data_IF_422383328574
#
_entry.id   IF_422383328574
#
_cell.length_a   1.000
_cell.length_b   1.000
_cell.length_c   1.000
_cell.angle_alpha   90.00
_cell.angle_beta   90.00
_cell.angle_gamma   90.00
#
_symmetry.space_group_name_H-M   'P 1'
#
loop_
_entity.id
_entity.type
_entity.pdbx_description
1 polymer ?
#
# COMPACT_ATOMS: atom_id res chain seq x y z
N UNK A 1 -8.75 5.64 4.19
CA UNK A 1 -7.56 6.36 4.88
C UNK A 1 -6.74 6.98 3.40
N UNK A 2 -6.39 8.33 4.37
CA UNK A 2 -5.45 8.89 3.20
C UNK A 2 -4.30 9.42 3.61
N UNK A 3 -3.39 9.09 3.46
CA UNK A 3 -1.91 9.46 3.72
C UNK A 3 -0.97 10.33 2.56
N UNK A 4 -0.51 11.13 3.78
CA UNK A 4 0.41 12.33 3.54
C UNK A 4 1.58 12.20 3.37
N UNK A 5 2.25 10.93 3.90
CA UNK A 5 3.40 10.65 4.14
C UNK A 5 3.55 9.38 3.48
N UNK A 6 4.45 9.07 2.62
CA UNK A 6 4.79 7.71 2.23
C UNK A 6 5.53 6.71 2.83
N UNK A 7 5.91 7.29 3.94
CA UNK A 7 6.86 6.28 4.54
C UNK A 7 5.69 5.72 5.47
N UNK A 8 4.51 6.53 5.85
CA UNK A 8 3.53 5.97 7.02
C UNK A 8 2.82 5.41 5.97
N UNK A 9 2.46 4.96 4.73
CA UNK A 9 1.50 4.64 3.70
C UNK A 9 2.02 2.99 3.83
N UNK A 10 3.75 3.22 3.74
CA UNK A 10 4.09 1.57 3.26
C UNK A 10 3.93 1.30 4.59
N UNK A 11 4.01 1.61 5.94
CA UNK A 11 4.31 1.04 7.07
C UNK A 11 3.09 0.58 7.28
N UNK A 12 1.97 1.15 6.79
CA UNK A 12 0.47 0.80 7.13
C UNK A 12 0.15 -0.65 5.80
N UNK A 13 0.76 -0.37 4.76
CA UNK A 13 0.50 -1.41 3.92
C UNK A 13 1.39 -2.89 4.48
N UNK A 14 2.34 -2.64 4.89
CA UNK A 14 3.46 -3.66 5.69
C UNK A 14 2.82 -4.47 6.93
N UNK A 15 2.12 -3.67 7.64
CA UNK A 15 1.22 -3.68 8.68
C UNK A 15 0.00 -4.96 8.61
N UNK A 16 -1.13 -4.46 7.54
CA UNK A 16 -2.12 -4.99 6.93
C UNK A 16 -1.81 -6.38 6.31
N UNK A 17 -0.70 -6.23 5.66
CA UNK A 17 0.22 -7.80 5.15
C UNK A 17 0.15 -8.75 5.97
N UNK A 18 0.81 -8.20 7.27
CA UNK A 18 0.80 -9.41 8.52
C UNK A 18 -0.16 -9.75 8.65
N UNK A 19 -1.21 -8.90 9.29
CA UNK A 19 -2.28 -9.06 9.54
C UNK A 19 -3.44 -10.06 8.86
N UNK A 20 -3.85 -9.76 7.48
CA UNK A 20 -4.35 -10.41 6.69
C UNK A 20 -3.79 -11.85 6.05
N UNK A 21 -2.80 -11.43 5.73
CA UNK A 21 -1.70 -12.48 4.81
C UNK A 21 -1.56 -11.92 3.67
N UNK A 22 -2.68 -10.83 2.86
CA UNK A 22 -2.60 -10.48 1.55
C UNK A 22 -1.84 -9.58 1.15
N UNK A 23 -1.34 -9.71 0.12
CA UNK A 23 -0.58 -8.45 -0.25
C UNK A 23 -1.61 -6.63 -0.42
N UNK A 24 -0.89 -5.98 0.08
CA UNK A 24 -1.34 -4.52 0.10
C UNK A 24 -0.39 -3.33 -1.17
N UNK A 25 -0.93 -2.63 -1.36
CA UNK A 25 -0.24 -1.52 -1.91
C UNK A 25 -0.38 -0.38 -1.94
N UNK A 26 0.35 0.70 -1.95
CA UNK A 26 0.07 2.05 -2.18
C UNK A 26 -0.33 2.89 -3.22
N UNK A 27 -0.86 3.53 -3.34
CA UNK A 27 -1.56 4.11 -4.51
C UNK A 27 -1.55 5.85 -4.18
N UNK A 28 -1.22 6.49 -4.99
CA UNK A 28 -1.61 7.87 -5.74
C UNK A 28 -2.84 8.39 -5.38
N UNK A 29 -3.44 9.28 -4.81
CA UNK A 29 -4.72 9.60 -5.14
C UNK A 29 -4.59 11.49 -4.76
N UNK A 30 -4.36 11.92 -5.80
CA UNK A 30 -4.20 13.58 -5.74
C UNK A 30 -2.85 13.40 -5.28
N UNK A 31 -2.88 14.74 -4.17
CA UNK A 31 -1.48 14.65 -3.62
C UNK A 31 -1.49 13.78 -2.57
N UNK A 32 -2.36 12.78 -2.07
CA UNK A 32 -2.09 12.05 -0.94
C UNK A 32 -1.83 10.27 -1.46
N UNK A 33 -1.96 9.70 -0.34
CA UNK A 33 -1.32 8.14 -0.63
C UNK A 33 -2.85 7.41 0.03
N UNK A 34 -3.02 6.52 -0.55
CA UNK A 34 -3.68 5.41 -0.18
C UNK A 34 -3.39 3.69 -0.05
N UNK A 35 -3.95 2.90 1.06
CA UNK A 35 -3.73 1.62 1.24
C UNK A 35 -4.43 1.08 0.58
N UNK A 36 -4.32 -0.13 -0.17
CA UNK A 36 -5.33 -1.17 -1.09
C UNK A 36 -5.06 -2.78 -1.19
N UNK A 37 -5.85 -3.09 -1.41
CA UNK A 37 -5.42 -4.57 -1.62
C UNK A 37 -4.75 -4.23 -3.14
N UNK A 38 -3.56 -4.92 -3.11
CA UNK A 38 -2.77 -5.49 -4.46
C UNK A 38 -4.09 -5.83 -5.27
N UNK A 39 -3.78 -5.33 -6.44
CA UNK A 39 -4.12 -5.34 -7.89
C UNK A 39 -3.35 -5.07 -8.62
N UNK A 40 -2.94 -6.13 -9.75
CA UNK A 40 -1.63 -5.69 -10.51
C UNK A 40 -2.03 -5.02 -11.93
N UNK A 41 -3.81 -4.94 -11.61
CA UNK A 41 -4.33 -3.75 -12.92
C UNK A 41 -4.10 -2.58 -12.19
N UNK A 42 -3.83 -2.12 -11.24
CA UNK A 42 -3.41 -0.97 -10.30
C UNK A 42 -1.83 -0.59 -10.82
N UNK A 43 -1.92 1.09 -11.21
CA UNK A 43 -0.47 1.54 -10.78
C UNK A 43 -0.52 2.00 -9.70
N UNK A 44 1.13 1.54 -8.77
CA UNK A 44 1.20 1.59 -7.31
C UNK A 44 2.88 2.05 -7.14
N UNK A 45 2.92 3.20 -5.87
CA UNK A 45 4.66 3.30 -5.36
C UNK A 45 4.77 2.03 -4.94
N UNK A 46 4.37 1.09 -4.64
CA UNK A 46 4.80 0.49 -3.42
C UNK A 46 4.01 -0.91 -2.95
N UNK A 47 4.43 -1.88 -3.03
CA UNK A 47 3.53 -3.17 -2.66
C UNK A 47 4.48 -4.13 -1.86
N UNK A 48 3.30 -4.87 -1.28
CA UNK A 48 4.15 -5.64 0.05
C UNK A 48 4.38 -7.14 -0.93
N UNK A 49 4.32 -7.31 -2.24
CA UNK A 49 4.87 -8.12 -3.40
C UNK A 49 6.22 -8.32 -3.62
N UNK A 50 6.74 -7.27 -2.80
CA UNK A 50 8.18 -7.50 -2.93
C UNK A 50 8.62 -8.46 -1.43
N UNK A 51 8.17 -8.62 -1.12
CA UNK A 51 7.98 -10.12 0.53
C UNK A 51 8.17 -11.64 -0.21
N UNK A 52 8.05 -11.58 -1.17
CA UNK A 52 7.97 -12.95 -1.61
C UNK A 52 8.65 -13.83 -1.76
#
# INVERSE_FOLDING_TARGET
MLWSNIQAACEEADFLYEETGKHHAVIQVGSMMMVVEHNSMLRHMYSTTRYQ
#
